data_IF_941387929725
#
_entry.id   IF_941387929725
#
_cell.length_a   1.000
_cell.length_b   1.000
_cell.length_c   1.000
_cell.angle_alpha   90.00
_cell.angle_beta   90.00
_cell.angle_gamma   90.00
#
_symmetry.space_group_name_H-M   'P 1'
#
loop_
_entity.id
_entity.type
_entity.pdbx_description
1 polymer ?
#
# COMPACT_ATOMS: atom_id res chain seq x y z
N UNK A 1 3.95 16.74 -34.53
CA UNK A 1 3.89 15.80 -33.17
C UNK A 1 4.51 16.96 -32.04
N UNK A 2 3.76 16.23 -31.11
CA UNK A 2 3.96 16.47 -29.71
C UNK A 2 5.25 15.48 -28.98
N UNK A 3 6.41 16.27 -28.44
CA UNK A 3 7.49 15.53 -28.04
C UNK A 3 7.20 15.56 -26.46
N UNK A 4 7.86 15.68 -25.47
CA UNK A 4 7.83 15.57 -23.93
C UNK A 4 8.29 16.43 -23.86
N UNK A 5 9.11 17.38 -24.20
CA UNK A 5 9.53 18.87 -24.27
C UNK A 5 8.78 19.71 -24.81
N UNK A 6 8.18 19.70 -25.28
CA UNK A 6 6.90 20.17 -25.95
C UNK A 6 5.93 20.46 -24.65
N UNK A 7 5.49 19.37 -24.32
CA UNK A 7 4.13 19.36 -23.05
C UNK A 7 4.86 19.59 -22.01
N UNK A 8 6.26 19.78 -21.46
CA UNK A 8 6.95 20.07 -20.21
C UNK A 8 6.89 21.24 -20.12
N UNK A 9 7.09 21.91 -21.63
CA UNK A 9 6.86 23.49 -21.87
C UNK A 9 5.76 23.79 -21.66
N UNK A 10 4.56 23.39 -22.27
CA UNK A 10 3.20 24.11 -22.10
C UNK A 10 3.11 24.27 -20.32
N UNK A 11 2.96 23.11 -19.55
CA UNK A 11 2.46 22.61 -18.77
C UNK A 11 3.47 23.54 -17.33
N UNK A 12 4.48 24.01 -18.05
CA UNK A 12 5.24 24.73 -16.29
C UNK A 12 4.46 26.32 -16.96
N UNK A 13 3.76 26.57 -17.81
CA UNK A 13 2.66 28.06 -18.06
C UNK A 13 1.54 27.89 -17.54
N UNK A 14 1.10 26.83 -17.62
CA UNK A 14 0.06 26.24 -16.33
C UNK A 14 -0.14 27.45 -14.99
N UNK A 15 -1.25 27.77 -14.42
CA UNK A 15 -1.45 28.25 -12.97
C UNK A 15 -1.04 26.80 -11.73
N UNK A 16 -0.38 27.42 -10.66
CA UNK A 16 0.03 26.27 -9.74
C UNK A 16 -1.24 24.77 -9.79
N UNK A 17 -2.52 25.39 -9.86
CA UNK A 17 -3.37 24.50 -8.83
C UNK A 17 -3.53 23.40 -10.68
N UNK A 18 -3.53 24.07 -11.71
CA UNK A 18 -3.49 23.31 -12.86
C UNK A 18 -2.14 22.48 -13.41
N UNK A 19 -1.02 22.91 -12.54
CA UNK A 19 0.10 22.11 -12.90
C UNK A 19 0.24 20.72 -11.90
N UNK A 20 -0.78 21.19 -10.61
CA UNK A 20 -0.87 20.00 -10.23
C UNK A 20 -1.74 18.99 -10.71
N UNK A 21 -3.02 18.88 -10.82
CA UNK A 21 -3.68 18.55 -11.57
C UNK A 21 -3.28 17.17 -13.33
N UNK A 22 -2.16 18.23 -13.66
CA UNK A 22 -1.33 17.80 -14.83
C UNK A 22 -0.43 16.43 -14.35
N UNK A 23 0.09 16.86 -12.85
CA UNK A 23 1.37 15.41 -12.16
C UNK A 23 0.39 14.63 -11.65
N UNK A 24 -0.83 15.05 -11.18
CA UNK A 24 -1.49 13.51 -10.66
C UNK A 24 -1.76 12.70 -11.50
N UNK A 25 -2.31 13.78 -12.78
CA UNK A 25 -2.54 12.39 -13.97
C UNK A 25 -1.21 11.42 -14.62
N UNK A 26 -0.59 12.45 -14.84
CA UNK A 26 0.75 11.44 -15.11
C UNK A 26 1.01 10.26 -14.45
N UNK A 27 0.92 10.48 -12.90
CA UNK A 27 0.87 9.98 -11.73
C UNK A 27 0.16 8.57 -11.96
N UNK A 28 -1.15 8.91 -12.08
CA UNK A 28 -2.27 8.15 -12.12
C UNK A 28 -1.93 7.04 -13.62
N UNK A 29 -1.23 7.51 -14.20
CA UNK A 29 -1.01 6.68 -15.48
C UNK A 29 0.62 6.01 -15.37
N UNK A 30 1.13 6.01 -14.30
CA UNK A 30 2.05 5.42 -13.83
C UNK A 30 1.79 4.40 -13.09
N UNK A 31 0.69 4.51 -12.37
CA UNK A 31 0.42 3.18 -11.84
C UNK A 31 -0.02 2.19 -12.74
N UNK A 32 1.03 1.35 -12.79
CA UNK A 32 0.40 -0.06 -13.42
C UNK A 32 -0.94 -0.42 -12.47
N UNK A 33 -2.00 -0.82 -13.37
CA UNK A 33 -3.12 -1.59 -12.78
C UNK A 33 -2.25 -2.52 -12.30
N UNK A 34 -2.81 -2.60 -10.73
CA UNK A 34 -2.27 -4.15 -9.74
C UNK A 34 -3.10 -5.17 -10.64
N UNK A 35 -2.56 -5.66 -10.96
CA UNK A 35 -2.85 -7.23 -11.24
C UNK A 35 -2.32 -7.80 -10.22
N UNK A 36 -2.36 -7.46 -9.08
CA UNK A 36 -2.61 -8.24 -8.17
C UNK A 36 -3.55 -9.58 -8.76
N UNK A 37 -3.25 -10.51 -9.36
CA UNK A 37 -4.29 -11.41 -9.76
C UNK A 37 -4.88 -12.00 -7.93
N UNK A 38 -6.24 -11.11 -7.82
CA UNK A 38 -6.43 -11.23 -6.72
C UNK A 38 -7.00 -12.84 -6.36
N UNK A 39 -7.22 -13.42 -7.06
CA UNK A 39 -7.25 -15.36 -6.47
C UNK A 39 -6.04 -15.68 -6.40
N UNK A 40 -4.99 -15.11 -6.99
CA UNK A 40 -3.36 -15.56 -6.37
C UNK A 40 -2.85 -15.07 -4.85
N UNK A 41 -3.43 -14.16 -4.88
CA UNK A 41 -3.04 -12.99 -3.59
C UNK A 41 -4.42 -13.84 -2.29
N UNK A 42 -5.48 -13.90 -2.72
CA UNK A 42 -6.55 -14.51 -1.94
C UNK A 42 -5.41 -16.26 -1.38
N UNK A 43 -4.76 -16.83 -2.47
CA UNK A 43 -4.94 -18.16 -2.14
C UNK A 43 -3.46 -18.31 -1.66
N UNK A 44 -2.52 -17.06 -1.62
CA UNK A 44 -1.46 -17.22 -0.87
C UNK A 44 -1.51 -16.92 0.54
N UNK A 45 -2.50 -16.13 0.71
CA UNK A 45 -3.48 -15.60 2.26
C UNK A 45 -4.30 -16.76 3.18
N UNK A 46 -4.78 -17.48 2.01
CA UNK A 46 -5.56 -19.07 2.56
C UNK A 46 -4.12 -19.84 2.83
N UNK A 47 -2.99 -19.94 2.46
CA UNK A 47 -1.99 -20.95 2.40
C UNK A 47 -1.57 -20.20 4.10
N UNK A 48 -1.03 -18.90 3.91
CA UNK A 48 -0.78 -18.30 5.45
C UNK A 48 -1.55 -19.12 6.44
N UNK A 49 -2.79 -18.60 6.59
CA UNK A 49 -3.78 -18.59 7.31
C UNK A 49 -3.97 -20.03 8.00
N UNK A 50 -3.48 -20.74 7.01
CA UNK A 50 -3.36 -22.23 7.45
C UNK A 50 -2.23 -22.79 7.80
N UNK A 51 -1.43 -22.43 7.75
CA UNK A 51 0.03 -22.57 8.02
C UNK A 51 0.20 -22.04 9.54
N UNK A 52 -0.27 -21.06 10.11
CA UNK A 52 -0.38 -20.43 10.98
C UNK A 52 -1.76 -20.85 12.02
N UNK A 53 -2.19 -21.40 11.72
CA UNK A 53 -3.12 -21.81 12.53
C UNK A 53 -2.95 -23.09 12.97
N UNK A 54 -2.25 -23.94 12.14
CA UNK A 54 -1.65 -25.30 12.28
C UNK A 54 -0.08 -25.01 13.54
N UNK A 55 0.57 -23.97 13.23
CA UNK A 55 1.89 -23.94 14.51
C UNK A 55 0.81 -23.65 15.36
N UNK A 56 0.12 -22.70 15.56
CA UNK A 56 -0.34 -22.62 16.63
C UNK A 56 -1.20 -23.45 17.63
N UNK A 57 -1.66 -24.66 16.68
CA UNK A 57 -2.94 -25.18 16.95
C UNK A 57 -1.61 -26.07 18.02
N UNK A 58 -0.30 -27.13 17.56
CA UNK A 58 0.67 -27.36 17.32
C UNK A 58 1.77 -27.07 18.49
N UNK A 59 1.33 -26.00 19.14
CA UNK A 59 2.21 -25.29 19.71
C UNK A 59 3.04 -24.82 19.25
N UNK A 60 3.57 -25.13 18.15
CA UNK A 60 5.33 -24.50 17.58
C UNK A 60 5.72 -23.08 17.73
N UNK A 61 4.71 -22.06 18.12
CA UNK A 61 4.64 -20.74 18.23
C UNK A 61 3.88 -21.20 19.58
N UNK A 62 4.65 -19.71 20.69
CA UNK A 62 4.51 -19.49 21.29
C UNK A 62 3.55 -17.90 21.03
N UNK A 63 2.19 -18.02 21.83
CA UNK A 63 1.29 -16.59 21.33
C UNK A 63 1.22 -15.08 22.25
N UNK A 64 1.57 -14.64 22.03
CA UNK A 64 1.40 -13.30 22.99
C UNK A 64 -0.25 -12.82 23.30
N UNK A 65 -0.63 -12.42 24.47
CA UNK A 65 -1.50 -11.99 24.98
C UNK A 65 -2.31 -10.76 24.40
N UNK A 66 -3.62 -10.80 23.84
CA UNK A 66 -4.35 -9.46 23.76
C UNK A 66 -3.96 -8.45 23.98
N UNK A 67 -4.24 -8.53 25.65
CA UNK A 67 -3.80 -7.27 26.48
C UNK A 67 -2.14 -6.60 26.26
N UNK A 68 -1.13 -7.78 25.96
CA UNK A 68 0.62 -7.01 25.30
C UNK A 68 0.01 -6.23 23.86
N UNK A 69 -0.76 -6.76 22.93
CA UNK A 69 -0.48 -6.45 21.71
C UNK A 69 -1.83 -5.17 21.64
N UNK A 70 -2.46 -4.93 22.42
CA UNK A 70 -3.39 -3.83 22.22
C UNK A 70 -2.64 -2.63 23.11
N UNK A 71 -1.84 -2.96 24.31
CA UNK A 71 -1.09 -1.66 24.73
C UNK A 71 0.37 -1.51 24.12
N UNK A 72 0.15 -2.20 23.32
CA UNK A 72 1.57 -1.58 22.47
C UNK A 72 1.11 -0.98 20.99
N UNK A 73 -0.14 -1.46 20.49
CA UNK A 73 -1.42 -0.10 19.64
C UNK A 73 -1.36 0.98 20.33
N UNK A 74 -1.69 1.23 21.13
CA UNK A 74 -2.15 2.16 22.33
C UNK A 74 -0.89 3.03 21.59
N UNK A 75 0.13 2.51 22.34
CA UNK A 75 1.53 3.32 22.70
C UNK A 75 1.87 3.98 20.88
N UNK A 76 1.93 3.36 20.46
CA UNK A 76 2.35 3.71 18.78
C UNK A 76 1.03 4.72 18.52
N UNK A 77 -0.01 4.65 18.66
CA UNK A 77 -0.86 5.78 18.30
C UNK A 77 -0.42 6.95 19.07
N UNK A 78 -0.10 7.23 20.42
CA UNK A 78 0.07 7.87 21.40
C UNK A 78 1.49 8.71 21.12
N UNK A 79 2.31 7.63 20.67
CA UNK A 79 3.52 8.14 20.86
C UNK A 79 3.97 8.64 18.89
N UNK A 80 2.82 8.63 17.94
CA UNK A 80 2.98 9.24 16.77
C UNK A 80 2.93 10.80 16.58
N UNK A 81 3.81 11.44 17.02
CA UNK A 81 3.87 12.79 17.28
C UNK A 81 5.60 13.69 16.60
#
# INVERSE_FOLDING_TARGET
>A
MTDAQSIVTAATQLSEQERVLVVEALLDSLEEPVVDDLAAVAEAWRQEVRQRSEELRSGLVKPVSWTEVSADVERVLEGGN
#
